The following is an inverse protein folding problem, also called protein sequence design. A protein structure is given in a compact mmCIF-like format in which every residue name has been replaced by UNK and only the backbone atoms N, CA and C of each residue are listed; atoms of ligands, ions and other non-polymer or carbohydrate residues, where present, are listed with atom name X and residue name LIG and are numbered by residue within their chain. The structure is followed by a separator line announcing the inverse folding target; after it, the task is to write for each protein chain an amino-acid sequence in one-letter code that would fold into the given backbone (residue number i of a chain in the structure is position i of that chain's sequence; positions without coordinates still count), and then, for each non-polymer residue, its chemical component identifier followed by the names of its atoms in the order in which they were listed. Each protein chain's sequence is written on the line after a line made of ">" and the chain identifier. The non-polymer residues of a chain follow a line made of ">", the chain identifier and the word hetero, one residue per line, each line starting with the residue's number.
data_IF_932462649635
#
_entry.id   IF_932462649635
#
_cell.length_a   1.000
_cell.length_b   1.000
_cell.length_c   1.000
_cell.angle_alpha   90.00
_cell.angle_beta   90.00
_cell.angle_gamma   90.00
#
_symmetry.space_group_name_H-M   'P 1'
#
loop_
_entity.id
_entity.type
_entity.pdbx_description
1 polymer ?
#
# COMPACT_ATOMS: atom_id res chain seq x y z
N UNK A 1 3.15 18.01 10.13
CA UNK A 1 2.70 16.61 9.91
C UNK A 1 3.59 15.70 8.80
N UNK A 2 4.39 14.71 9.43
CA UNK A 2 5.25 14.27 8.47
C UNK A 2 4.36 13.14 7.35
N UNK A 3 4.77 13.65 6.08
CA UNK A 3 4.55 13.07 4.72
C UNK A 3 5.01 11.45 4.99
N UNK A 4 4.26 10.30 4.82
CA UNK A 4 5.07 9.03 3.99
C UNK A 4 4.88 8.49 3.11
N UNK A 5 5.69 7.88 2.61
CA UNK A 5 6.17 7.62 1.16
C UNK A 5 6.21 5.96 1.02
N UNK A 6 5.84 5.28 0.62
CA UNK A 6 6.04 3.87 0.27
C UNK A 6 6.21 3.51 -0.84
N UNK A 7 7.55 2.76 -1.07
CA UNK A 7 7.79 2.00 -2.56
C UNK A 7 7.70 0.98 -2.35
N UNK A 8 7.30 0.35 -3.50
CA UNK A 8 6.57 -1.23 -3.89
C UNK A 8 7.75 -1.50 -4.64
N UNK A 9 8.33 -2.57 -4.19
CA UNK A 9 9.39 -3.48 -5.00
C UNK A 9 8.94 -5.13 -5.07
N UNK A 10 9.41 -5.40 -6.15
CA UNK A 10 8.41 -7.00 -6.97
C UNK A 10 9.70 -7.31 -7.06
N UNK A 11 10.67 -7.74 -6.00
CA UNK A 11 12.00 -8.60 -6.45
C UNK A 11 11.94 -9.94 -5.64
N UNK A 12 12.35 -11.01 -6.16
CA UNK A 12 12.99 -11.98 -5.44
C UNK A 12 13.95 -11.97 -4.17
N UNK A 13 14.75 -11.03 -4.32
CA UNK A 13 15.72 -11.12 -3.29
C UNK A 13 15.43 -9.98 -2.83
N UNK A 14 14.17 -9.65 -2.02
CA UNK A 14 14.17 -8.68 -1.08
C UNK A 14 15.21 -8.06 -0.16
N UNK A 15 15.75 -9.08 0.17
CA UNK A 15 17.35 -8.31 1.12
C UNK A 15 18.08 -7.83 0.22
N UNK A 16 18.26 -7.83 -1.18
CA UNK A 16 19.44 -7.33 -1.99
C UNK A 16 18.38 -6.02 -2.10
N UNK A 17 16.95 -6.08 -2.62
CA UNK A 17 16.54 -4.80 -3.00
C UNK A 17 16.41 -3.86 -1.53
N UNK A 18 16.57 -4.13 -0.15
CA UNK A 18 16.22 -3.79 0.90
C UNK A 18 17.83 -2.61 0.84
N UNK A 19 18.95 -3.80 0.90
CA UNK A 19 20.79 -3.50 0.57
C UNK A 19 20.68 -1.60 -0.20
N UNK A 20 20.35 -2.12 -1.10
CA UNK A 20 20.33 -0.98 -2.27
C UNK A 20 19.42 0.02 -1.81
N UNK A 21 18.12 0.08 -1.08
CA UNK A 21 18.01 1.61 -0.65
C UNK A 21 18.44 2.03 0.53
N UNK A 22 19.08 1.03 1.37
CA UNK A 22 19.92 1.11 2.49
C UNK A 22 20.77 2.34 2.28
N UNK A 23 21.28 2.16 0.70
CA UNK A 23 22.72 2.68 0.26
C UNK A 23 22.18 4.18 -0.18
N UNK A 24 21.38 4.22 -0.93
CA UNK A 24 20.88 5.64 -1.21
C UNK A 24 20.64 6.18 0.02
N UNK A 25 19.80 5.78 0.97
CA UNK A 25 19.11 5.89 2.29
C UNK A 25 20.29 6.88 3.22
N UNK A 26 21.17 8.00 3.00
CA UNK A 26 21.62 8.39 4.08
C UNK A 26 21.13 8.89 5.47
N UNK A 27 21.67 8.48 5.80
CA UNK A 27 21.02 8.16 7.60
C UNK A 27 20.43 9.55 8.27
N UNK A 28 20.44 10.05 7.87
CA UNK A 28 19.54 11.52 8.78
C UNK A 28 17.61 12.04 8.05
N UNK A 29 17.26 11.58 7.34
CA UNK A 29 16.09 11.61 6.66
C UNK A 29 15.53 11.01 6.66
N UNK A 30 14.05 10.63 6.61
CA UNK A 30 13.18 9.91 6.37
C UNK A 30 13.47 9.79 4.83
N UNK A 31 13.56 8.72 4.30
CA UNK A 31 13.60 8.03 2.59
C UNK A 31 12.20 7.55 2.22
N UNK A 32 11.79 7.35 3.09
CA UNK A 32 10.25 6.64 2.75
C UNK A 32 10.11 4.94 3.99
N UNK A 33 9.35 4.05 2.93
CA UNK A 33 8.90 2.80 3.57
C UNK A 33 9.40 2.24 2.44
N UNK A 34 9.85 0.74 2.55
CA UNK A 34 9.46 -0.20 1.29
C UNK A 34 8.52 -1.41 1.90
N UNK A 35 7.70 -1.74 0.67
CA UNK A 35 6.89 -3.13 0.94
C UNK A 35 7.52 -4.50 -0.03
N UNK A 36 8.21 -5.40 -0.52
CA UNK A 36 7.95 -5.57 -1.25
C UNK A 36 7.10 -6.95 -1.77
N UNK A 37 7.05 -7.71 -3.09
CA UNK A 37 6.20 -8.84 -3.25
C UNK A 37 7.50 -9.62 -3.92
N UNK A 38 6.87 -10.97 -3.84
CA UNK A 38 8.23 -11.48 -4.53
C UNK A 38 8.32 -11.67 -5.66
N UNK A 39 6.92 -11.69 -6.02
CA UNK A 39 7.03 -11.54 -8.17
C UNK A 39 5.68 -10.48 -8.14
N UNK A 40 5.84 -10.18 -9.46
CA UNK A 40 4.74 -9.00 -9.96
C UNK A 40 3.43 -9.93 -10.10
N UNK A 41 3.38 -10.92 -10.33
CA UNK A 41 1.96 -12.08 -10.13
C UNK A 41 1.31 -12.09 -9.06
N UNK A 42 1.98 -12.02 -7.71
CA UNK A 42 1.65 -12.04 -6.60
C UNK A 42 0.91 -10.36 -6.10
N UNK A 43 1.63 -9.87 -6.38
CA UNK A 43 1.77 -8.09 -6.78
C UNK A 43 0.26 -8.06 -7.37
N UNK A 44 0.24 -7.94 -8.46
CA UNK A 44 -1.14 -7.95 -9.43
C UNK A 44 -2.52 -8.69 -8.78
N UNK A 45 -1.89 -10.05 -8.29
CA UNK A 45 -3.05 -11.25 -7.85
C UNK A 45 -3.76 -10.68 -6.82
N UNK A 46 -2.94 -9.72 -5.73
CA UNK A 46 -3.53 -9.35 -4.53
C UNK A 46 -4.27 -8.23 -5.11
N UNK A 47 -3.96 -6.94 -5.93
CA UNK A 47 -4.43 -5.77 -5.71
C UNK A 47 -4.90 -5.73 -7.20
N UNK A 48 -6.42 -5.97 -7.14
CA UNK A 48 -7.04 -5.81 -8.30
C UNK A 48 -7.35 -4.69 -8.35
N UNK A 49 -8.35 -4.63 -9.62
CA UNK A 49 -8.63 -2.52 -9.79
C UNK A 49 -9.64 -2.10 -8.86
N UNK A 50 -10.67 -2.66 -8.45
CA UNK A 50 -11.49 -2.57 -7.14
C UNK A 50 -10.65 -2.57 -5.29
N UNK A 51 -9.13 -2.91 -5.26
CA UNK A 51 -8.68 -2.88 -4.43
C UNK A 51 -7.85 -1.62 -4.09
N UNK A 52 -7.26 -1.73 -5.48
CA UNK A 52 -7.20 -0.13 -5.76
C UNK A 52 -7.85 0.95 -5.38
N UNK A 53 -8.80 1.46 -6.02
CA UNK A 53 -10.02 1.96 -6.26
C UNK A 53 -9.86 2.39 -4.66
N UNK A 54 -10.14 1.30 -3.55
CA UNK A 54 -10.06 1.76 -2.06
C UNK A 54 -9.06 2.15 -1.57
N UNK A 55 -7.48 1.80 -1.74
CA UNK A 55 -6.85 2.73 -1.67
C UNK A 55 -6.83 4.19 -1.88
N UNK A 56 -6.75 4.26 -3.00
CA UNK A 56 -6.61 5.90 -3.31
C UNK A 56 -8.52 6.28 -3.20
N UNK A 57 -9.02 6.14 -2.61
CA UNK A 57 -10.51 6.54 -2.19
C UNK A 57 -9.72 6.72 -0.50
N UNK A 58 -9.29 6.22 0.04
CA UNK A 58 -8.29 6.25 1.30
C UNK A 58 -7.22 7.74 1.59
N UNK A 59 -6.47 7.83 0.58
CA UNK A 59 -5.28 8.44 0.33
C UNK A 59 -5.62 9.94 0.57
N UNK A 60 -5.24 10.75 1.03
CA UNK A 60 -4.95 11.91 2.27
C UNK A 60 -6.38 12.15 2.79
N UNK A 61 -7.01 11.41 3.12
CA UNK A 61 -8.72 11.29 3.98
C UNK A 61 -8.05 11.55 5.43
N UNK A 62 -7.83 10.66 5.98
CA UNK A 62 -7.41 10.47 7.22
C UNK A 62 -8.17 9.84 7.97
N UNK A 63 -8.61 9.23 8.99
CA UNK A 63 -9.35 8.05 9.00
C UNK A 63 -10.79 8.24 8.54
N UNK A 64 -11.05 7.04 8.10
CA UNK A 64 -12.32 6.80 7.40
C UNK A 64 -13.29 5.15 7.80
N UNK A 65 -14.25 5.44 8.48
CA UNK A 65 -15.09 3.95 8.42
C UNK A 65 -15.12 3.38 7.25
N UNK A 66 -15.69 2.17 7.43
CA UNK A 66 -15.69 1.06 6.47
C UNK A 66 -16.61 1.65 5.82
N UNK A 67 -18.22 2.32 6.33
CA UNK A 67 -19.20 2.47 5.65
C UNK A 67 -18.79 3.66 4.38
N UNK A 68 -18.13 4.71 4.78
CA UNK A 68 -17.52 6.10 4.52
C UNK A 68 -17.04 5.48 3.09
N UNK A 69 -16.16 4.45 3.61
CA UNK A 69 -15.02 4.27 2.00
C UNK A 69 -15.98 3.18 1.25
N UNK A 70 -17.18 2.25 1.70
CA UNK A 70 -18.10 1.70 0.64
C UNK A 70 -18.72 3.04 0.08
N UNK A 71 -19.03 3.70 0.49
CA UNK A 71 -19.82 4.68 -0.02
C UNK A 71 -18.86 5.38 -1.14
N UNK A 72 -17.94 5.99 -0.99
CA UNK A 72 -17.14 6.58 -1.84
C UNK A 72 -16.49 5.70 -2.96
N UNK A 73 -16.55 4.49 -2.90
CA UNK A 73 -16.18 3.28 -4.01
C UNK A 73 -17.51 2.77 -4.31
N UNK A 74 -18.82 3.23 -3.84
CA UNK A 74 -19.78 2.48 -4.59
C UNK A 74 -20.20 0.84 -4.62
N UNK A 75 -20.11 0.52 -3.61
CA UNK A 75 -20.05 -0.79 -2.99
C UNK A 75 -20.30 -1.37 -2.18
N UNK A 76 -20.42 -2.45 -2.43
CA UNK A 76 -21.44 -3.09 -0.53
C UNK A 76 -20.25 -3.23 0.43
N UNK A 77 -20.58 -2.23 1.80
CA UNK A 77 -20.39 -2.54 3.06
C UNK A 77 -19.40 -3.60 3.22
N UNK A 78 -19.90 -4.82 2.99
CA UNK A 78 -19.64 -5.97 3.44
C UNK A 78 -18.01 -6.75 2.54
N UNK A 79 -18.16 -6.38 1.30
CA UNK A 79 -17.23 -6.49 0.03
C UNK A 79 -15.86 -5.82 0.32
N UNK A 80 -16.32 -4.30 0.92
CA UNK A 80 -15.35 -3.57 1.11
C UNK A 80 -14.72 -3.75 2.00
N UNK A 81 -15.39 -4.49 3.56
CA UNK A 81 -14.75 -4.65 4.50
C UNK A 81 -13.83 -5.69 4.14
N UNK A 82 -14.07 -6.81 3.24
CA UNK A 82 -13.18 -7.59 3.08
C UNK A 82 -11.63 -7.64 2.71
N UNK A 83 -11.60 -6.68 1.49
CA UNK A 83 -11.08 -6.21 0.73
C UNK A 83 -9.88 -5.57 1.88
N UNK A 84 -10.86 -4.54 2.41
CA UNK A 84 -9.78 -3.43 3.54
C UNK A 84 -8.99 -4.60 4.76
N UNK A 85 -9.46 -5.64 4.92
CA UNK A 85 -9.07 -6.34 5.56
C UNK A 85 -7.62 -7.56 4.99
N UNK A 86 -7.43 -7.85 4.11
CA UNK A 86 -6.52 -8.16 3.13
C UNK A 86 -5.91 -7.04 2.53
N UNK A 87 -6.31 -5.61 2.08
CA UNK A 87 -5.15 -4.40 1.83
C UNK A 87 -4.57 -3.98 3.46
N UNK A 88 -4.80 -3.97 4.75
CA UNK A 88 -4.25 -3.86 6.03
C UNK A 88 -3.27 -5.08 5.93
N UNK A 89 -3.69 -6.56 6.07
CA UNK A 89 -2.62 -7.60 6.35
C UNK A 89 -1.72 -7.11 4.85
N UNK A 90 -1.92 -6.59 4.15
CA UNK A 90 -0.30 -6.26 2.84
C UNK A 90 0.15 -5.10 3.36
N UNK A 91 -0.14 -4.32 4.23
CA UNK A 91 0.56 -3.42 4.47
C UNK A 91 0.06 -1.52 4.36
N UNK A 92 -0.76 -1.83 3.21
CA UNK A 92 -1.30 -0.79 2.35
C UNK A 92 -1.94 0.09 2.43
N UNK A 93 -2.56 -0.13 3.37
CA UNK A 93 -3.86 0.50 4.84
C UNK A 93 -3.66 0.18 5.92
N UNK A 94 -4.18 0.92 7.04
CA UNK A 94 -4.00 0.60 8.70
C UNK A 94 -5.78 0.93 9.14
N UNK A 95 -5.77 -0.18 10.06
CA UNK A 95 -6.79 -0.30 10.84
C UNK A 95 -6.68 0.51 12.21
N UNK A 96 -7.92 1.28 12.32
CA UNK A 96 -7.58 2.16 13.93
C UNK A 96 -8.21 1.16 14.81
N UNK A 97 -7.88 1.68 16.20
CA UNK A 97 -8.46 1.44 17.02
C UNK A 97 -9.84 1.26 17.20
N UNK A 98 -10.09 2.54 16.90
CA UNK A 98 -11.70 2.81 16.74
C UNK A 98 -12.94 1.97 15.77
N UNK A 99 -11.87 0.92 14.66
CA UNK A 99 -12.54 0.70 13.82
C UNK A 99 -12.42 0.98 12.80
N UNK A 100 -11.70 2.45 12.47
CA UNK A 100 -11.58 2.77 11.15
C UNK A 100 -10.43 2.62 10.26
N UNK A 101 -10.45 2.96 9.01
CA UNK A 101 -9.26 2.58 8.05
C UNK A 101 -8.53 3.69 7.67
N UNK A 102 -7.10 3.85 7.78
CA UNK A 102 -6.97 4.89 7.55
C UNK A 102 -5.86 4.12 5.82
N UNK A 103 -5.57 5.23 5.02
CA UNK A 103 -4.24 4.56 4.35
C UNK A 103 -3.02 6.29 4.99
N UNK A 104 -1.64 5.78 5.15
CA UNK A 104 -1.15 6.47 5.70
C UNK A 104 0.23 7.22 5.09
N UNK A 105 0.33 6.41 3.48
CA UNK A 105 1.63 6.99 2.51
C UNK A 105 0.25 7.99 1.71
N UNK A 106 1.04 9.16 1.40
CA UNK A 106 0.85 10.24 0.56
C UNK A 106 0.90 10.34 -0.66
N UNK A 107 1.88 9.31 -0.91
CA UNK A 107 2.42 9.09 -2.38
C UNK A 107 3.00 7.12 -2.23
N UNK A 108 2.89 6.62 -3.29
CA UNK A 108 2.77 5.05 -3.50
C UNK A 108 3.75 5.34 -4.93
N UNK A 109 4.95 4.46 -4.90
CA UNK A 109 5.67 4.52 -5.99
C UNK A 109 5.95 3.16 -6.38
N UNK A 110 5.85 2.21 -7.37
CA UNK A 110 6.15 0.81 -7.83
C UNK A 110 6.85 1.14 -8.69
N UNK A 111 8.17 0.18 -8.34
CA UNK A 111 9.28 0.16 -8.37
C UNK A 111 9.15 -1.33 -9.44
N UNK A 112 9.56 -1.76 -10.79
CA UNK A 112 9.06 -2.70 -11.46
C UNK A 112 10.06 -2.43 -12.67
N UNK A 113 10.46 -3.23 -13.18
CA UNK A 113 11.09 -3.57 -14.66
C UNK A 113 10.71 -4.62 -14.70
N UNK A 114 10.64 -4.65 -16.51
CA UNK A 114 10.06 -6.19 -17.37
C UNK A 114 11.02 -5.92 -18.07
N UNK A 115 12.32 -6.72 -18.34
CA UNK A 115 13.38 -6.63 -19.10
C UNK A 115 13.03 -8.05 -20.14
N UNK A 116 14.24 -8.27 -21.05
CA UNK A 116 14.08 -8.99 -22.23
C UNK A 116 14.87 -9.95 -21.27
N UNK A 117 15.17 -11.51 -21.76
CA UNK A 117 15.94 -12.44 -20.97
C UNK A 117 17.01 -12.04 -22.08
#
# INVERSE_FOLDING_TARGET
>A
MTERYLTITLQPDWKGALRAIAKTAKADKYKGEVLNFESPGHFFGQLSEKRWEIVRAAQGKGELSVRELARAVRRDVKRVHEDVVILAELGLLERTASGGVLCPYSSMHIDMYLKAA
#
